data_IF_780004937925
#
_entry.id   IF_780004937925
#
_cell.length_a   1.000
_cell.length_b   1.000
_cell.length_c   1.000
_cell.angle_alpha   90.00
_cell.angle_beta   90.00
_cell.angle_gamma   90.00
#
_symmetry.space_group_name_H-M   'P 1'
#
loop_
_entity.id
_entity.type
_entity.pdbx_description
1 polymer ?
#
# COMPACT_ATOMS: atom_id res chain seq x y z
N UNK A 1 -18.90 -23.51 21.26
CA UNK A 1 -18.37 -22.64 20.54
C UNK A 1 -17.58 -21.56 21.39
N UNK A 2 -16.13 -21.61 21.05
CA UNK A 2 -15.86 -20.63 21.80
C UNK A 2 -16.54 -18.85 22.18
N UNK A 3 -16.38 -18.55 22.40
CA UNK A 3 -16.80 -16.82 22.54
C UNK A 3 -15.84 -16.48 22.08
N UNK A 4 -15.49 -16.09 21.00
CA UNK A 4 -14.47 -14.71 20.51
C UNK A 4 -13.77 -13.77 21.33
N UNK A 5 -13.38 -13.81 21.32
CA UNK A 5 -12.49 -12.91 22.94
C UNK A 5 -12.49 -11.02 21.87
N UNK A 6 -12.93 -10.80 22.78
CA UNK A 6 -13.33 -8.95 22.37
C UNK A 6 -11.55 -8.49 22.32
N UNK A 7 -10.84 -8.76 22.93
CA UNK A 7 -9.52 -8.49 23.00
C UNK A 7 -8.38 -9.27 21.90
N UNK A 8 -7.56 -8.81 21.57
CA UNK A 8 -6.25 -9.38 21.22
C UNK A 8 -4.81 -8.93 21.52
N UNK A 9 -3.83 -9.42 21.02
CA UNK A 9 -2.45 -8.89 21.09
C UNK A 9 -2.38 -8.19 19.83
N UNK A 10 -1.48 -6.90 20.12
CA UNK A 10 -0.99 -6.02 19.05
C UNK A 10 0.12 -7.11 18.12
N UNK A 11 0.07 -6.60 17.07
CA UNK A 11 1.24 -7.76 16.48
C UNK A 11 2.62 -6.96 16.49
N UNK A 12 2.36 -5.66 16.41
CA UNK A 12 3.48 -4.63 16.50
C UNK A 12 4.08 -3.90 17.94
N UNK A 13 3.35 -4.12 18.74
CA UNK A 13 3.55 -3.46 19.89
C UNK A 13 3.26 -4.55 21.39
N UNK A 14 2.69 -5.37 20.96
CA UNK A 14 2.41 -6.43 22.01
C UNK A 14 1.48 -6.15 22.95
N UNK A 15 0.79 -5.21 23.03
CA UNK A 15 -0.04 -4.37 24.03
C UNK A 15 -1.50 -4.99 23.35
N UNK A 16 -2.19 -5.03 24.44
CA UNK A 16 -3.74 -5.68 24.42
C UNK A 16 -4.42 -4.53 23.27
N UNK A 17 -5.07 -5.04 22.40
CA UNK A 17 -6.20 -4.37 21.54
C UNK A 17 -7.32 -4.28 21.64
N UNK A 18 -8.32 -3.84 21.33
CA UNK A 18 -9.92 -4.13 21.78
C UNK A 18 -10.36 -3.82 20.12
N UNK A 19 -11.59 -4.92 19.91
CA UNK A 19 -11.95 -4.79 19.16
C UNK A 19 -12.84 -3.58 18.62
N UNK A 20 -11.85 -3.30 17.49
CA UNK A 20 -12.45 -1.99 16.90
C UNK A 20 -13.91 -1.52 15.66
N UNK A 21 -13.49 -3.02 14.47
CA UNK A 21 -14.29 -3.00 13.75
C UNK A 21 -14.95 -4.74 13.20
N UNK A 22 -16.17 -5.01 12.66
CA UNK A 22 -16.48 -5.93 12.22
C UNK A 22 -16.70 -5.50 10.41
N UNK A 23 -16.10 -5.83 9.38
CA UNK A 23 -16.69 -5.73 8.02
C UNK A 23 -16.72 -6.85 7.60
N UNK A 24 -18.26 -7.36 7.33
CA UNK A 24 -18.05 -8.83 6.57
C UNK A 24 -17.52 -9.78 7.66
N UNK A 25 -17.20 -10.81 7.26
CA UNK A 25 -16.83 -11.71 8.47
C UNK A 25 -15.54 -11.74 8.81
N UNK A 26 -14.69 -10.25 8.93
CA UNK A 26 -13.50 -9.93 9.14
C UNK A 26 -13.84 -9.08 10.85
N UNK A 27 -12.92 -9.61 11.53
CA UNK A 27 -12.67 -8.28 12.70
C UNK A 27 -11.61 -7.80 12.70
N UNK A 28 -11.90 -6.51 12.88
CA UNK A 28 -10.50 -5.79 13.11
C UNK A 28 -10.41 -5.38 14.26
N UNK A 29 -9.12 -5.32 14.94
CA UNK A 29 -8.43 -5.02 16.52
C UNK A 29 -7.63 -3.30 16.51
N UNK A 30 -8.16 -2.74 17.21
CA UNK A 30 -7.62 -1.09 17.16
C UNK A 30 -6.56 -1.24 18.93
N UNK A 31 -5.09 -1.20 18.59
CA UNK A 31 -4.60 -1.00 19.58
C UNK A 31 -4.42 0.51 20.30
N UNK A 32 -4.86 0.95 21.64
CA UNK A 32 -4.60 1.89 21.96
C UNK A 32 -3.50 2.58 22.48
N UNK A 33 -2.02 1.90 22.08
CA UNK A 33 -1.17 2.00 22.57
C UNK A 33 -0.22 2.78 21.07
N UNK A 34 -0.47 1.85 20.42
CA UNK A 34 0.47 2.65 19.09
C UNK A 34 -0.91 2.79 17.71
N UNK A 35 -1.99 2.73 17.91
CA UNK A 35 -3.12 2.74 17.22
C UNK A 35 -3.46 2.40 15.83
N UNK A 36 -2.28 1.56 15.82
CA UNK A 36 -2.74 0.07 14.71
C UNK A 36 -4.02 -0.26 14.59
N UNK A 37 -4.66 -0.66 13.57
CA UNK A 37 -5.86 -1.03 13.03
C UNK A 37 -5.47 -2.63 12.61
N UNK A 38 -5.83 -3.83 12.78
CA UNK A 38 -5.53 -4.93 12.33
C UNK A 38 -6.26 -5.68 11.85
N UNK A 39 -6.31 -6.74 11.22
CA UNK A 39 -7.04 -7.73 10.68
C UNK A 39 -7.08 -9.25 12.15
N UNK A 40 -8.07 -9.71 12.49
CA UNK A 40 -7.64 -10.81 13.43
C UNK A 40 -7.07 -11.94 13.04
N UNK A 41 -6.52 -12.62 13.50
CA UNK A 41 -5.52 -14.59 12.81
C UNK A 41 -4.54 -14.15 12.15
N UNK A 42 -3.85 -12.67 11.87
CA UNK A 42 -2.38 -13.03 10.90
C UNK A 42 -1.35 -13.39 11.72
N UNK A 43 -1.55 -14.11 12.71
CA UNK A 43 -0.89 -14.32 13.91
C UNK A 43 -0.59 -16.28 13.93
N UNK A 44 -2.24 -16.48 12.60
CA UNK A 44 -2.51 -17.96 12.53
C UNK A 44 -1.38 -18.48 11.29
N UNK A 45 -0.91 -19.58 11.63
CA UNK A 45 -0.15 -19.86 10.19
C UNK A 45 -0.55 -20.35 9.36
N UNK A 46 -1.73 -20.53 8.96
CA UNK A 46 -2.75 -21.33 7.68
C UNK A 46 -3.54 -19.89 7.18
N UNK A 47 -3.60 -19.20 8.09
CA UNK A 47 -4.20 -17.40 7.25
C UNK A 47 -2.74 -17.16 6.82
N UNK A 48 -1.40 -17.08 6.97
CA UNK A 48 -0.80 -16.68 6.11
C UNK A 48 -0.37 -17.51 4.94
N UNK A 49 -0.54 -18.80 5.38
CA UNK A 49 -0.43 -19.53 4.21
C UNK A 49 -1.39 -19.54 2.87
N UNK A 50 -2.42 -19.17 3.63
CA UNK A 50 -3.38 -18.77 1.98
C UNK A 50 -3.47 -17.91 1.68
N UNK A 51 -3.47 -16.63 2.56
CA UNK A 51 -3.00 -15.53 1.73
C UNK A 51 -2.01 -15.58 0.83
N UNK A 52 -0.30 -16.45 0.94
CA UNK A 52 0.38 -16.05 0.02
C UNK A 52 -0.05 -17.32 -1.11
N UNK A 53 -0.81 -18.21 -0.96
CA UNK A 53 -1.08 -19.18 -1.97
C UNK A 53 -2.23 -18.31 -2.93
N UNK A 54 -2.81 -16.88 -2.20
CA UNK A 54 -3.74 -16.05 -3.26
C UNK A 54 -3.12 -15.61 -4.31
N UNK A 55 -1.97 -14.54 -3.93
CA UNK A 55 -0.90 -13.75 -4.45
C UNK A 55 -0.19 -14.52 -5.45
N UNK A 56 0.21 -15.80 -4.77
CA UNK A 56 1.38 -16.69 -5.68
C UNK A 56 0.28 -17.29 -6.84
N UNK A 57 -1.05 -17.68 -7.08
CA UNK A 57 -2.04 -18.32 -7.82
C UNK A 57 -3.38 -17.40 -8.31
N UNK A 58 -3.73 -16.92 -7.96
CA UNK A 58 -5.49 -16.69 -7.96
C UNK A 58 -5.38 -14.54 -8.16
N UNK A 59 -4.73 -13.96 -7.26
CA UNK A 59 -4.52 -13.03 -7.82
C UNK A 59 -3.82 -12.21 -9.23
N UNK A 60 -3.26 -12.59 -9.73
CA UNK A 60 -3.15 -12.17 -11.37
C UNK A 60 -4.51 -12.16 -12.09
N UNK A 61 -5.22 -13.64 -11.90
CA UNK A 61 -6.43 -14.06 -12.66
C UNK A 61 -7.65 -12.88 -12.08
N UNK A 62 -7.69 -12.54 -10.66
CA UNK A 62 -8.75 -11.63 -10.39
C UNK A 62 -8.69 -10.29 -10.80
N UNK A 63 -7.32 -9.58 -10.81
CA UNK A 63 -6.87 -8.08 -10.43
C UNK A 63 -6.32 -7.87 -11.58
N UNK A 64 -5.40 -8.88 -12.22
CA UNK A 64 -4.64 -7.97 -13.55
C UNK A 64 -5.18 -7.70 -14.63
N UNK A 65 -6.38 -7.94 -14.98
CA UNK A 65 -7.15 -7.23 -16.11
C UNK A 65 -6.98 -5.76 -15.65
N UNK A 66 -7.90 -4.96 -14.31
CA UNK A 66 -7.93 -3.90 -13.92
C UNK A 66 -6.57 -3.04 -14.22
N UNK A 67 -5.21 -3.54 -13.78
CA UNK A 67 -3.72 -3.54 -14.21
C UNK A 67 -3.53 -2.90 -15.74
N UNK A 68 -3.97 -4.01 -16.75
CA UNK A 68 -3.88 -3.98 -18.36
C UNK A 68 -4.95 -2.82 -18.76
N UNK A 69 -5.81 -2.43 -18.20
CA UNK A 69 -6.44 -1.47 -18.95
C UNK A 69 -5.95 0.29 -18.41
N UNK A 70 -4.77 0.50 -18.01
CA UNK A 70 -4.10 1.77 -17.64
C UNK A 70 -4.58 2.74 -16.71
N UNK A 71 -5.76 2.05 -15.58
CA UNK A 71 -6.33 2.63 -14.72
C UNK A 71 -5.31 3.45 -13.55
N UNK A 72 -3.90 2.90 -13.56
CA UNK A 72 -3.46 2.85 -12.36
C UNK A 72 -2.48 3.62 -13.16
N UNK A 73 -1.83 4.35 -14.38
CA UNK A 73 -0.67 4.79 -15.11
C UNK A 73 -0.36 6.43 -14.21
N UNK A 74 -1.70 7.00 -14.25
CA UNK A 74 -1.55 8.24 -13.23
C UNK A 74 -1.01 8.50 -12.29
N UNK A 75 -1.43 7.06 -10.92
CA UNK A 75 -0.13 6.78 -9.70
C UNK A 75 1.03 6.45 -9.79
N UNK A 76 1.25 5.49 -11.16
CA UNK A 76 2.73 5.09 -11.60
C UNK A 76 3.59 6.69 -11.88
N UNK A 77 3.05 7.45 -12.77
CA UNK A 77 3.87 8.77 -13.13
C UNK A 77 4.20 9.35 -12.12
N UNK A 78 2.76 9.76 -11.09
CA UNK A 78 3.04 10.63 -9.99
C UNK A 78 4.02 10.32 -8.56
N UNK A 79 4.24 8.63 -8.98
CA UNK A 79 4.92 8.21 -7.64
C UNK A 79 6.57 8.43 -8.47
N UNK A 80 6.52 7.97 -9.50
CA UNK A 80 7.99 8.76 -10.48
C UNK A 80 7.96 10.08 -10.51
N UNK A 81 7.19 11.17 -10.70
CA UNK A 81 7.45 12.32 -10.47
C UNK A 81 7.59 12.64 -9.00
N UNK A 82 7.50 12.13 -8.26
CA UNK A 82 7.92 12.10 -6.75
C UNK A 82 9.29 11.50 -6.03
N UNK A 83 9.46 9.99 -6.69
CA UNK A 83 10.75 9.85 -6.77
C UNK A 83 12.10 10.96 -7.45
N UNK A 84 11.81 10.78 -8.39
CA UNK A 84 12.70 11.76 -9.14
C UNK A 84 13.11 12.97 -8.54
N UNK A 85 12.12 13.74 -8.35
CA UNK A 85 12.17 15.34 -7.43
C UNK A 85 13.15 15.16 -6.24
N UNK A 86 13.23 13.79 -5.84
CA UNK A 86 13.86 13.45 -4.19
C UNK A 86 14.84 12.60 -4.85
N UNK A 87 15.49 11.91 -5.39
CA UNK A 87 16.45 10.69 -5.57
C UNK A 87 17.12 10.58 -6.67
N UNK A 88 16.62 11.53 -8.26
CA UNK A 88 17.21 11.50 -9.35
C UNK A 88 16.59 10.24 -9.61
N UNK A 89 17.55 9.74 -10.74
CA UNK A 89 17.10 8.17 -11.61
C UNK A 89 18.60 7.62 -10.85
N UNK A 90 18.24 5.93 -11.41
CA UNK A 90 19.35 5.02 -10.49
C UNK A 90 18.89 3.69 -10.78
N UNK A 91 19.06 3.10 -9.65
CA UNK A 91 18.69 2.04 -9.50
C UNK A 91 17.79 1.64 -8.94
N UNK A 92 15.91 1.18 -9.24
CA UNK A 92 15.24 1.09 -8.62
C UNK A 92 14.42 -0.62 -8.48
N UNK A 93 14.32 -1.02 -6.76
CA UNK A 93 13.11 -2.26 -6.79
C UNK A 93 11.82 -1.79 -6.84
N UNK A 94 10.56 -2.37 -7.27
CA UNK A 94 9.70 -2.14 -7.00
C UNK A 94 9.02 -3.68 -6.32
N UNK A 95 8.72 -3.83 -5.18
CA UNK A 95 8.21 -4.77 -4.49
C UNK A 95 7.00 -4.93 -4.67
N UNK A 96 6.21 -6.42 -5.12
CA UNK A 96 5.02 -6.41 -5.28
C UNK A 96 4.79 -6.05 -6.82
N UNK A 97 5.50 -6.27 -7.65
CA UNK A 97 5.18 -5.56 -9.10
C UNK A 97 4.15 -5.74 -9.73
N UNK A 98 3.61 -6.86 -8.87
CA UNK A 98 2.34 -7.33 -10.26
C UNK A 98 3.28 -7.50 -11.93
N UNK A 99 2.51 -7.51 -12.28
CA UNK A 99 2.33 -7.22 -14.08
C UNK A 99 3.48 -6.04 -14.85
N UNK A 100 3.98 -5.41 -13.40
CA UNK A 100 5.25 -4.62 -14.70
C UNK A 100 5.02 -3.34 -15.01
N UNK A 101 3.50 -2.70 -15.03
CA UNK A 101 3.69 -1.68 -15.28
C UNK A 101 3.72 -0.34 -14.39
N UNK A 102 3.93 -0.58 -13.36
CA UNK A 102 5.27 0.56 -13.16
C UNK A 102 6.43 0.80 -13.17
N UNK A 103 7.14 -0.68 -13.60
CA UNK A 103 8.59 -0.96 -14.21
C UNK A 103 8.28 -0.53 -15.48
N UNK A 104 7.30 -0.64 -16.38
CA UNK A 104 7.28 -0.32 -17.50
C UNK A 104 7.61 1.64 -17.57
N UNK A 105 6.79 2.02 -16.58
CA UNK A 105 6.72 3.37 -17.31
C UNK A 105 8.25 3.90 -16.15
N UNK A 106 8.73 3.11 -15.17
CA UNK A 106 9.99 3.43 -14.43
C UNK A 106 11.31 3.74 -15.53
N UNK A 107 11.04 2.36 -16.66
CA UNK A 107 12.19 1.95 -17.91
C UNK A 107 12.24 2.85 -18.74
N UNK A 108 10.82 3.52 -19.23
CA UNK A 108 10.82 3.90 -20.14
C UNK A 108 11.49 6.01 -19.59
N UNK A 109 11.63 5.84 -18.23
CA UNK A 109 12.21 7.19 -17.89
C UNK A 109 13.47 7.03 -17.11
N UNK A 110 14.41 5.90 -17.66
CA UNK A 110 15.70 5.68 -17.82
C UNK A 110 16.30 5.09 -16.53
N UNK A 111 14.94 4.45 -15.60
CA UNK A 111 15.91 4.20 -14.24
C UNK A 111 16.21 2.34 -15.00
N UNK A 112 16.76 2.38 -14.16
CA UNK A 112 17.65 0.56 -13.92
C UNK A 112 16.61 0.16 -13.07
N UNK A 113 15.35 -0.40 -13.41
CA UNK A 113 14.39 -0.92 -12.48
C UNK A 113 14.11 -2.19 -12.79
N UNK A 114 13.98 -2.70 -11.54
CA UNK A 114 13.91 -4.22 -11.36
C UNK A 114 12.51 -4.69 -10.22
N UNK A 115 11.70 -5.35 -10.60
CA UNK A 115 10.51 -6.15 -9.94
C UNK A 115 10.52 -7.26 -9.06
N UNK A 116 9.90 -7.57 -8.13
CA UNK A 116 10.21 -8.70 -7.24
C UNK A 116 8.28 -9.19 -7.02
N UNK A 117 7.61 -10.12 -7.29
CA UNK A 117 6.82 -10.87 -6.81
C UNK A 117 6.54 -12.00 -6.70
N UNK A 118 5.81 -12.65 -5.76
CA UNK A 118 5.34 -14.26 -5.58
C UNK A 118 4.51 -14.55 -6.52
N UNK A 119 3.80 -13.81 -7.44
CA UNK A 119 3.01 -14.54 -8.30
C UNK A 119 4.03 -14.85 -9.70
N UNK A 120 3.61 -16.22 -10.10
CA UNK A 120 4.07 -16.70 -11.03
C UNK A 120 3.87 -15.67 -12.65
N UNK A 121 2.70 -16.21 -12.77
CA UNK A 121 1.70 -15.57 -13.80
C UNK A 121 2.29 -13.91 -14.18
N UNK A 122 2.74 -13.28 -12.83
CA UNK A 122 2.99 -11.68 -12.94
C UNK A 122 4.05 -11.46 -13.59
N UNK A 123 5.27 -12.63 -12.93
CA UNK A 123 6.47 -12.53 -13.34
C UNK A 123 6.91 -13.29 -14.79
N UNK A 124 6.07 -13.80 -15.60
CA UNK A 124 6.22 -14.51 -16.80
C UNK A 124 5.26 -13.82 -18.02
N UNK A 125 4.41 -12.92 -17.31
CA UNK A 125 4.16 -11.66 -18.17
C UNK A 125 4.72 -10.56 -18.27
N UNK A 126 5.99 -10.73 -17.11
CA UNK A 126 6.59 -9.13 -17.14
C UNK A 126 7.90 -9.38 -17.88
N UNK A 127 8.22 -10.74 -18.20
CA UNK A 127 9.69 -11.68 -19.40
C UNK A 127 9.00 -11.21 -20.80
N UNK A 128 7.32 -11.74 -20.54
CA UNK A 128 7.36 -11.84 -22.08
C UNK A 128 6.87 -10.14 -22.54
N UNK A 129 6.85 -9.35 -22.10
CA UNK A 129 6.67 -7.97 -22.64
C UNK A 129 7.76 -7.22 -22.06
N UNK A 130 8.41 -7.03 -21.05
CA UNK A 130 9.63 -6.11 -20.80
C UNK A 130 10.80 -6.88 -20.77
N UNK A 131 11.12 -8.01 -21.06
CA UNK A 131 12.17 -9.05 -20.35
C UNK A 131 12.76 -9.05 -19.20
N UNK A 132 13.77 -9.67 -19.33
CA UNK A 132 14.58 -10.18 -17.78
C UNK A 132 14.42 -9.32 -16.66
N UNK A 133 13.69 -8.46 -16.27
CA UNK A 133 13.77 -7.09 -15.05
C UNK A 133 12.88 -7.50 -13.90
N UNK A 134 12.30 -8.58 -13.95
CA UNK A 134 11.09 -9.39 -13.21
C UNK A 134 11.74 -10.67 -12.42
N UNK A 135 11.70 -10.43 -10.99
CA UNK A 135 11.82 -12.02 -10.17
C UNK A 135 10.91 -12.52 -9.25
N UNK A 136 10.82 -13.50 -9.41
CA UNK A 136 9.60 -14.05 -8.84
C UNK A 136 10.59 -14.28 -7.05
N UNK A 137 9.79 -13.93 -6.14
CA UNK A 137 9.73 -14.12 -5.04
C UNK A 137 9.18 -13.17 -3.79
N UNK A 138 9.86 -12.76 -2.83
CA UNK A 138 10.03 -11.65 -1.40
C UNK A 138 10.94 -11.17 -1.33
N UNK A 139 10.98 -10.11 -0.72
CA UNK A 139 12.07 -9.37 -0.36
C UNK A 139 13.05 -10.74 0.54
N UNK A 140 12.40 -11.79 1.14
CA UNK A 140 13.39 -12.72 1.63
C UNK A 140 14.42 -12.88 0.58
N UNK A 141 14.20 -13.27 -0.61
CA UNK A 141 14.61 -13.50 -1.56
C UNK A 141 15.53 -13.00 -2.44
N UNK A 142 15.99 -11.57 -1.97
CA UNK A 142 16.50 -10.36 -2.60
C UNK A 142 17.84 -10.73 -1.93
N UNK A 143 18.72 -10.56 -3.29
CA UNK A 143 20.55 -10.73 -2.41
C UNK A 143 20.92 -9.73 -1.58
N UNK A 144 21.27 -9.85 -1.10
CA UNK A 144 22.17 -8.91 0.40
C UNK A 144 23.09 -7.87 -0.45
N UNK A 145 23.98 -8.35 -1.25
CA UNK A 145 24.77 -7.64 -2.31
C UNK A 145 24.07 -6.25 -2.85
N UNK A 146 22.65 -6.25 -3.73
CA UNK A 146 22.38 -5.51 -4.27
C UNK A 146 21.75 -4.10 -3.28
N UNK A 147 22.25 -3.03 -4.18
CA UNK A 147 21.45 -1.52 -3.08
C UNK A 147 20.83 -0.95 -4.60
N UNK A 148 19.72 -0.32 -3.99
CA UNK A 148 18.92 0.52 -4.38
C UNK A 148 19.26 1.98 -4.28
N UNK A 149 18.79 3.27 -5.22
CA UNK A 149 18.65 4.47 -5.35
C UNK A 149 16.70 4.62 -4.30
N UNK A 150 15.91 4.45 -5.09
CA UNK A 150 14.94 3.79 -4.25
C UNK A 150 14.21 2.16 -4.19
N UNK A 151 13.34 2.23 -3.66
CA UNK A 151 12.73 1.24 -3.62
C UNK A 151 11.45 2.11 -3.26
N UNK A 152 10.11 1.33 -4.04
CA UNK A 152 8.66 0.95 -3.79
C UNK A 152 8.02 0.24 -3.35
N UNK A 153 6.63 -0.09 -2.49
CA UNK A 153 5.71 -0.40 -1.98
C UNK A 153 4.94 -0.01 -2.81
N UNK A 154 3.89 -0.10 -3.67
CA UNK A 154 2.90 0.33 -4.15
C UNK A 154 1.39 -0.45 -3.78
N UNK A 155 0.82 -0.39 -3.05
CA UNK A 155 -0.99 -0.92 -2.48
C UNK A 155 0.16 -2.83 -2.33
N UNK A 156 1.21 -2.85 -0.95
CA UNK A 156 1.79 -4.00 -0.90
C UNK A 156 1.97 -3.97 0.54
N UNK A 157 2.04 -2.94 1.31
CA UNK A 157 2.80 -2.76 2.59
C UNK A 157 1.45 -3.59 2.98
N UNK A 158 0.55 -3.23 3.33
CA UNK A 158 -1.25 -3.45 3.87
C UNK A 158 -1.59 -4.58 3.49
N UNK A 159 -0.99 -5.43 2.72
CA UNK A 159 -1.05 -6.87 2.19
C UNK A 159 -0.07 -7.75 3.44
N UNK A 160 0.82 -7.16 3.91
CA UNK A 160 2.02 -8.09 4.51
C UNK A 160 1.46 -8.42 5.88
N UNK A 161 2.06 -9.97 5.76
CA UNK A 161 2.06 -10.39 7.24
C UNK A 161 2.38 -9.25 8.77
N UNK A 162 3.54 -8.77 8.03
CA UNK A 162 4.36 -8.31 8.78
C UNK A 162 5.16 -7.44 7.93
N UNK A 163 4.60 -5.93 8.16
CA UNK A 163 4.77 -4.70 7.37
C UNK A 163 6.21 -4.30 7.94
N UNK A 164 6.15 -3.99 9.42
CA UNK A 164 7.49 -3.40 9.71
C UNK A 164 8.75 -4.40 9.30
N UNK A 165 8.84 -5.58 8.77
CA UNK A 165 9.65 -6.44 8.86
C UNK A 165 10.06 -6.51 7.19
N UNK A 166 9.24 -6.00 6.24
CA UNK A 166 9.33 -5.73 5.08
C UNK A 166 9.90 -4.50 4.83
N UNK A 167 9.63 -3.38 5.31
CA UNK A 167 10.15 -1.95 5.68
C UNK A 167 11.55 -2.13 6.23
N UNK A 168 12.16 -3.35 7.38
CA UNK A 168 13.22 -3.12 7.45
C UNK A 168 14.01 -3.94 6.43
N UNK A 169 13.73 -4.75 5.49
CA UNK A 169 14.29 -5.63 4.87
C UNK A 169 14.45 -4.65 3.73
N UNK A 170 13.46 -3.69 2.95
CA UNK A 170 14.16 -2.79 2.02
C UNK A 170 14.88 -1.63 2.71
N UNK A 171 14.63 -1.45 3.25
CA UNK A 171 15.82 -0.23 4.23
C UNK A 171 17.35 -1.05 4.44
N UNK A 172 17.40 -1.92 4.26
CA UNK A 172 18.81 -2.94 4.20
C UNK A 172 18.95 -2.83 2.61
N UNK A 173 17.99 -3.03 2.25
CA UNK A 173 18.64 -2.89 0.38
C UNK A 173 18.69 -1.87 -0.08
N UNK A 174 18.20 -0.49 0.87
CA UNK A 174 18.74 0.62 -0.12
C UNK A 174 20.07 1.34 0.62
N UNK A 175 20.59 2.02 -0.72
CA UNK A 175 21.73 3.13 -0.50
C UNK A 175 21.99 4.11 0.63
N UNK A 176 22.60 4.27 1.27
CA UNK A 176 22.48 5.61 2.88
C UNK A 176 22.14 6.61 1.72
N UNK A 177 21.28 7.69 2.67
CA UNK A 177 19.97 8.59 1.60
C UNK A 177 19.12 8.11 0.11
N UNK A 178 19.33 6.83 0.30
CA UNK A 178 18.13 6.52 -1.03
C UNK A 178 17.00 6.41 -0.14
N UNK A 179 15.84 6.23 -1.17
CA UNK A 179 14.47 7.21 -0.65
C UNK A 179 13.53 5.63 -0.58
N UNK A 180 12.65 5.35 -0.09
CA UNK A 180 11.73 4.24 -0.05
C UNK A 180 10.22 5.13 -0.24
N UNK A 181 9.67 4.55 -1.18
CA UNK A 181 8.03 5.37 -1.72
C UNK A 181 7.31 4.18 -1.14
N UNK A 182 5.99 4.44 0.03
CA UNK A 182 4.78 3.75 0.22
C UNK A 182 3.82 4.59 -0.44
N UNK A 183 2.92 3.27 -0.97
CA UNK A 183 1.47 3.89 -1.41
C UNK A 183 0.59 2.50 -0.89
N UNK A 184 -0.48 3.57 0.22
CA UNK A 184 -1.20 2.27 0.76
C UNK A 184 -2.93 2.98 1.18
N UNK A 185 -3.84 2.59 0.94
CA UNK A 185 -5.12 2.90 1.41
C UNK A 185 -5.02 3.91 3.03
N UNK A 186 -5.76 4.71 2.98
CA UNK A 186 -5.97 5.53 4.09
C UNK A 186 -6.33 5.14 5.23
N UNK A 187 -6.10 4.03 5.90
CA UNK A 187 -6.88 3.59 7.44
C UNK A 187 -7.87 4.56 7.59
N UNK A 188 -7.22 5.40 8.13
CA UNK A 188 -8.19 6.67 9.33
C UNK A 188 -9.43 7.27 8.24
N UNK A 189 -9.41 7.06 6.90
CA UNK A 189 -10.31 7.63 5.79
C UNK A 189 -11.29 6.81 5.82
N UNK A 190 -10.87 5.49 5.71
CA UNK A 190 -12.17 3.97 5.09
C UNK A 190 -12.66 3.73 6.57
N UNK A 191 -12.28 3.99 7.40
CA UNK A 191 -12.85 3.51 9.22
C UNK A 191 -13.70 4.95 9.50
N UNK A 192 -13.09 5.58 9.13
CA UNK A 192 -14.58 6.76 9.45
C UNK A 192 -15.66 6.58 8.18
N UNK A 193 -14.94 6.30 6.87
CA UNK A 193 -16.50 6.43 6.00
C UNK A 193 -17.43 4.88 6.58
N UNK A 194 -16.42 4.23 6.92
CA UNK A 194 -17.16 2.67 7.19
C UNK A 194 -18.39 2.87 8.50
N UNK A 195 -17.97 3.67 9.49
CA UNK A 195 -18.52 4.26 10.76
C UNK A 195 -19.66 4.95 10.26
N UNK A 196 -19.64 5.80 9.46
CA UNK A 196 -20.45 6.83 8.65
C UNK A 196 -21.75 6.13 8.25
N UNK A 197 -21.32 5.08 7.33
CA UNK A 197 -22.43 3.95 6.41
C UNK A 197 -23.01 3.45 7.78
N UNK A 198 -22.22 2.95 8.36
CA UNK A 198 -23.44 1.70 9.42
C UNK A 198 -24.03 2.98 10.52
N UNK A 199 -23.75 3.89 10.43
CA UNK A 199 -24.67 5.08 11.06
C UNK A 199 -26.39 5.63 10.16
N UNK A 200 -25.71 5.00 8.93
CA UNK A 200 -27.02 5.20 8.27
C UNK A 200 -27.42 4.21 7.70
N UNK A 201 -27.26 3.10 8.03
CA UNK A 201 -27.91 1.71 7.97
C UNK A 201 -27.54 1.20 6.72
N UNK A 202 -26.14 1.04 6.19
CA UNK A 202 -26.00 1.37 4.45
C UNK A 202 -24.50 0.87 5.05
N UNK A 203 -24.41 -0.47 6.05
CA UNK A 203 -23.02 -1.09 6.72
C UNK A 203 -22.77 -2.01 5.83
N UNK A 204 -23.72 -3.05 5.25
CA UNK A 204 -23.98 -4.24 4.12
C UNK A 204 -23.34 -3.62 2.28
N UNK A 205 -23.48 -1.90 2.08
CA UNK A 205 -22.87 -1.72 1.49
C UNK A 205 -21.36 -1.34 1.59
N UNK A 206 -21.00 -1.02 2.43
CA UNK A 206 -19.94 -0.78 2.99
C UNK A 206 -18.19 -1.23 2.44
N UNK A 207 -18.78 -2.74 2.33
CA UNK A 207 -17.51 -3.96 1.83
C UNK A 207 -17.18 -3.23 0.28
N UNK A 208 -17.98 -2.58 -0.73
CA UNK A 208 -17.99 -1.74 -2.05
C UNK A 208 -16.84 -0.90 -2.10
N UNK A 209 -17.47 -0.05 -1.22
CA UNK A 209 -16.54 1.28 -0.98
C UNK A 209 -15.60 1.86 -0.31
N UNK A 210 -15.44 0.85 1.12
CA UNK A 210 -14.36 0.90 2.10
C UNK A 210 -13.43 -0.24 1.53
N UNK A 211 -11.99 0.29 1.80
CA UNK A 211 -10.66 -0.76 1.52
C UNK A 211 -10.17 -1.25 3.04
N UNK A 212 -10.41 -2.40 3.55
CA UNK A 212 -9.08 -3.18 4.33
C UNK A 212 -8.56 -4.12 3.56
N UNK A 213 -7.97 -4.48 4.15
CA UNK A 213 -6.71 -5.43 4.11
C UNK A 213 -6.33 -6.36 5.21
N UNK A 214 -5.20 -6.08 5.69
CA UNK A 214 -4.48 -7.35 6.83
C UNK A 214 -4.47 -5.55 7.94
N UNK A 215 -4.20 -4.26 7.55
CA UNK A 215 -4.13 -3.65 8.42
C UNK A 215 -5.09 -2.08 7.65
N UNK A 216 -5.23 -1.32 8.74
CA UNK A 216 -5.61 -0.11 8.09
C UNK A 216 -4.63 1.14 8.63
N UNK A 217 -3.74 1.33 7.99
CA UNK A 217 -2.93 2.15 7.91
C UNK A 217 -3.18 3.54 8.09
N UNK A 218 -2.75 4.01 9.73
CA UNK A 218 -3.45 5.89 9.34
C UNK A 218 -1.98 6.54 9.12
N UNK A 219 -1.68 7.38 8.73
CA UNK A 219 -0.21 8.40 8.89
C UNK A 219 0.40 8.28 10.25
N UNK A 220 -0.07 8.42 11.44
CA UNK A 220 0.54 8.74 12.63
C UNK A 220 0.73 7.40 12.31
N UNK A 221 0.25 6.54 12.81
CA UNK A 221 1.24 4.80 12.63
C UNK A 221 2.04 4.80 11.75
N UNK A 222 1.59 5.05 10.22
CA UNK A 222 3.02 5.12 9.02
C UNK A 222 4.58 5.70 9.40
N UNK A 223 3.83 6.88 10.30
CA UNK A 223 5.26 7.87 10.70
C UNK A 223 5.95 7.36 11.60
N UNK A 224 5.75 7.24 12.96
CA UNK A 224 5.41 6.37 13.79
C UNK A 224 6.72 4.92 13.76
N UNK A 225 5.65 3.90 12.59
CA UNK A 225 6.37 2.54 12.78
C UNK A 225 8.16 2.95 11.78
N UNK A 226 7.89 4.40 10.36
CA UNK A 226 8.58 4.21 9.61
C UNK A 226 9.98 4.99 10.85
N UNK A 227 9.51 5.59 11.30
CA UNK A 227 10.90 5.99 12.38
C UNK A 227 11.34 5.41 13.71
N UNK A 228 10.55 4.35 13.80
CA UNK A 228 11.38 3.12 14.52
C UNK A 228 12.00 2.21 14.11
N UNK A 229 11.95 1.95 12.57
CA UNK A 229 12.84 1.04 11.67
C UNK A 229 14.13 2.35 11.40
N UNK A 230 14.44 3.12 11.90
CA UNK A 230 15.52 4.06 11.45
C UNK A 230 15.37 5.18 10.10
N UNK A 231 14.18 5.21 9.61
CA UNK A 231 14.23 5.89 8.14
C UNK A 231 13.90 7.10 8.59
N UNK A 232 14.31 8.79 7.90
CA UNK A 232 14.46 9.78 8.15
C UNK A 232 13.51 10.41 7.11
N UNK A 233 13.24 11.90 7.30
CA UNK A 233 12.82 12.61 6.30
C UNK A 233 11.68 12.34 6.14
N UNK A 234 10.71 11.96 6.51
CA UNK A 234 9.06 10.92 6.35
C UNK A 234 8.76 12.19 6.15
N UNK A 235 7.90 11.92 5.01
CA UNK A 235 6.96 13.26 4.45
C UNK A 235 5.66 12.11 4.16
N UNK A 236 4.47 12.65 4.84
CA UNK A 236 3.42 11.79 4.13
C UNK A 236 2.14 12.58 3.48
N UNK A 237 1.39 12.27 2.58
CA UNK A 237 0.41 13.06 1.91
C UNK A 237 -1.09 12.47 1.04
N UNK A 238 -2.15 13.02 0.93
CA UNK A 238 -2.73 12.32 0.37
C UNK A 238 -2.31 11.92 -1.11
N UNK A 239 -2.62 10.88 -1.44
CA UNK A 239 -2.09 10.06 -2.99
C UNK A 239 -2.85 10.48 -4.08
N UNK A 240 -2.47 10.49 -4.86
CA UNK A 240 -3.31 10.60 -6.54
C UNK A 240 -4.39 9.64 -6.53
N UNK A 241 -5.85 10.12 -7.12
CA UNK A 241 -6.59 9.23 -7.58
C UNK A 241 -6.07 7.66 -8.64
N UNK A 242 -6.47 6.35 -8.04
CA UNK A 242 -7.26 6.00 -10.03
C UNK A 242 -7.98 6.61 -10.23
N UNK A 243 -7.63 6.01 -11.58
CA UNK A 243 -8.48 6.22 -12.54
C UNK A 243 -9.48 4.94 -12.61
N UNK A 244 -11.34 5.04 -12.73
CA UNK A 244 -12.16 3.85 -11.89
C UNK A 244 -12.60 3.19 -13.12
N UNK A 245 -12.27 1.48 -13.37
CA UNK A 245 -12.41 1.09 -14.25
C UNK A 245 -13.91 1.49 -14.44
N UNK A 246 -14.91 1.26 -14.16
CA UNK A 246 -16.33 1.66 -14.11
C UNK A 246 -16.70 2.53 -15.06
N UNK A 247 -15.91 3.76 -15.53
CA UNK A 247 -15.75 4.82 -16.51
C UNK A 247 -16.76 4.32 -17.95
N UNK A 248 -15.47 3.32 -18.77
CA UNK A 248 -15.89 2.77 -19.63
C UNK A 248 -17.18 1.55 -20.07
N UNK A 249 -18.23 0.87 -18.37
CA UNK A 249 -18.73 0.07 -18.96
C UNK A 249 -20.32 0.88 -18.78
N UNK A 250 -20.13 2.10 -17.70
CA UNK A 250 -21.72 3.11 -17.60
C UNK A 250 -21.56 4.07 -18.08
N UNK A 251 -22.14 4.83 -19.01
CA UNK A 251 -22.64 5.92 -19.36
C UNK A 251 -23.72 6.92 -18.56
N UNK A 252 -23.03 7.61 -17.92
CA UNK A 252 -24.17 8.84 -17.20
C UNK A 252 -23.69 8.62 -15.71
N UNK A 253 -23.71 7.31 -15.13
CA UNK A 253 -23.71 7.35 -13.41
C UNK A 253 -22.28 6.97 -13.00
N UNK A 254 -21.44 6.46 -14.05
CA UNK A 254 -19.89 6.60 -14.05
C UNK A 254 -19.30 7.82 -13.93
N UNK A 255 -19.81 8.79 -14.77
CA UNK A 255 -19.57 10.28 -14.72
C UNK A 255 -20.05 10.75 -13.16
N UNK A 256 -21.09 10.85 -13.07
CA UNK A 256 -21.66 11.54 -11.80
C UNK A 256 -20.37 10.65 -10.96
N UNK A 257 -19.93 9.52 -10.17
CA UNK A 257 -19.35 9.23 -9.20
C UNK A 257 -17.81 9.57 -9.53
N UNK A 258 -17.32 10.00 -10.76
CA UNK A 258 -15.87 10.21 -10.95
C UNK A 258 -16.13 11.76 -10.31
N UNK A 259 -16.72 12.83 -11.01
CA UNK A 259 -16.71 14.18 -10.87
C UNK A 259 -16.88 13.96 -8.84
N UNK A 260 -17.85 13.36 -8.32
CA UNK A 260 -17.75 13.02 -6.82
C UNK A 260 -16.09 12.86 -5.99
N UNK A 261 -15.99 11.93 -7.03
CA UNK A 261 -14.61 11.25 -6.31
C UNK A 261 -13.46 12.39 -6.33
N UNK A 262 -13.40 12.87 -7.79
CA UNK A 262 -12.90 14.26 -7.84
C UNK A 262 -12.99 15.55 -6.86
N UNK A 263 -13.77 15.79 -6.77
CA UNK A 263 -14.31 16.72 -5.90
C UNK A 263 -13.64 16.54 -4.27
N UNK A 264 -14.11 15.09 -3.90
CA UNK A 264 -13.81 15.05 -2.55
C UNK A 264 -12.31 15.26 -2.31
N UNK A 265 -11.46 14.39 -3.37
CA UNK A 265 -9.84 14.48 -3.44
C UNK A 265 -9.23 15.96 -3.81
N UNK A 266 -10.33 16.50 -4.43
CA UNK A 266 -9.58 18.56 -4.38
C UNK A 266 -10.26 18.74 -2.82
N UNK A 267 -10.87 18.69 -2.40
CA UNK A 267 -11.02 18.61 -0.91
C UNK A 267 -10.07 18.54 0.17
N UNK A 268 -9.61 17.01 -0.10
CA UNK A 268 -8.95 16.69 0.36
C UNK A 268 -7.59 17.22 0.56
N UNK A 269 -6.81 17.81 -1.06
CA UNK A 269 -6.03 18.38 -0.99
C UNK A 269 -5.76 19.81 -0.37
N UNK A 270 -7.28 20.27 -0.90
CA UNK A 270 -7.14 21.64 0.15
C UNK A 270 -6.74 21.50 1.83
N UNK A 271 -7.62 20.66 2.14
CA UNK A 271 -7.34 20.88 3.66
C UNK A 271 -6.01 20.02 3.65
N UNK A 272 -5.34 18.91 3.37
CA UNK A 272 -3.91 19.04 3.38
C UNK A 272 -2.86 20.20 3.10
N UNK A 273 -3.29 21.08 2.22
CA UNK A 273 -2.60 22.28 2.10
C UNK A 273 -2.86 23.18 2.97
N UNK A 274 -3.95 24.02 3.48
CA UNK A 274 -4.41 24.70 4.45
C UNK A 274 -4.08 24.22 5.90
N UNK A 275 -3.91 22.77 6.12
CA UNK A 275 -3.45 22.55 7.44
C UNK A 275 -1.58 22.00 7.57
N UNK A 276 -1.15 22.51 6.62
CA UNK A 276 0.18 22.25 6.28
C UNK A 276 0.51 20.42 5.82
N UNK A 277 -0.26 19.96 5.71
CA UNK A 277 0.17 18.25 5.58
C UNK A 277 -0.59 17.78 7.28
N UNK A 278 -0.97 18.66 8.34
CA UNK A 278 -1.37 17.90 9.06
C UNK A 278 -2.88 16.84 9.05
N UNK A 279 -3.73 17.53 8.27
CA UNK A 279 -4.67 16.85 7.76
C UNK A 279 -4.80 16.25 6.64
N UNK A 280 -4.84 14.75 6.84
CA UNK A 280 -5.04 14.13 5.23
C UNK A 280 -6.26 13.31 5.36
N UNK A 281 -7.32 13.61 4.27
CA UNK A 281 -8.59 12.80 4.58
C UNK A 281 -8.37 12.80 2.54
N UNK A 282 -7.67 11.91 2.28
CA UNK A 282 -7.92 11.28 1.07
C UNK A 282 -7.78 9.81 1.31
N UNK A 283 -8.50 8.75 0.39
CA UNK A 283 -8.94 7.64 0.61
C UNK A 283 -7.41 6.72 0.38
N UNK A 284 -6.24 7.61 -0.37
CA UNK A 284 -4.79 6.56 0.19
C UNK A 284 -4.03 7.53 0.36
N UNK A 285 -3.09 7.10 1.08
CA UNK A 285 -1.68 7.71 1.27
C UNK A 285 -0.46 7.73 0.74
N UNK A 286 0.42 8.47 0.52
CA UNK A 286 1.91 8.40 0.01
C UNK A 286 3.17 8.83 0.87
N UNK A 287 4.30 8.10 1.11
CA UNK A 287 5.41 8.25 2.22
C UNK A 287 6.26 7.83 1.20
N UNK A 288 6.55 9.31 1.41
CA UNK A 288 8.39 9.14 1.28
C UNK A 288 9.68 8.97 2.48
N UNK A 289 10.03 7.81 2.47
CA UNK A 289 11.40 8.35 4.17
C UNK A 289 13.04 7.90 3.49
N UNK A 290 13.99 8.13 3.78
CA UNK A 290 15.06 8.13 3.40
C UNK A 290 15.54 7.01 4.79
N UNK A 291 16.62 6.53 3.73
CA UNK A 291 17.69 5.60 4.61
C UNK A 291 18.76 6.65 5.51
N UNK A 292 19.24 6.72 6.63
CA UNK A 292 19.48 6.96 7.68
C UNK A 292 21.13 7.29 6.94
N UNK A 293 21.60 8.45 7.08
CA UNK A 293 23.16 8.26 6.91
C UNK A 293 24.13 8.16 7.67
N UNK A 294 24.80 6.67 7.29
CA UNK A 294 25.60 6.22 8.29
C UNK A 294 26.30 7.39 8.99
N UNK A 295 26.69 7.01 10.12
CA UNK A 295 27.42 8.35 10.51
C UNK A 295 28.79 7.78 11.01
N UNK A 296 29.62 8.85 9.90
CA UNK A 296 30.87 8.62 9.28
C UNK A 296 31.75 8.58 10.74
#
# INVERSE_FOLDING_TARGET
>A
MRRASEQCRCPYCLEQADLGLVVGAHRFFSCPCCRLVFREGLDVPENALRERRYYENDYFRELAWDQMEGYRDCIFREALDRIEGQAGCGRLLDVGCGCGFFLREALARGWEARGIDPSRESIDYIRATLGDVGVRGTLDDCSHGERYDAITMINVLDHLIDPWKGVIMAAALLKTGGLLYVRVPNGRFHMNLFRLMQAWGLGDKAGRVVVFHNYAMSAAWLERMLADQGLTGIAIRNAGLSEFNGYRRREGKAQALHLLRHAVWCGAKSVEHLSAGRLLWGSSLEVTARKKEDAG
#
